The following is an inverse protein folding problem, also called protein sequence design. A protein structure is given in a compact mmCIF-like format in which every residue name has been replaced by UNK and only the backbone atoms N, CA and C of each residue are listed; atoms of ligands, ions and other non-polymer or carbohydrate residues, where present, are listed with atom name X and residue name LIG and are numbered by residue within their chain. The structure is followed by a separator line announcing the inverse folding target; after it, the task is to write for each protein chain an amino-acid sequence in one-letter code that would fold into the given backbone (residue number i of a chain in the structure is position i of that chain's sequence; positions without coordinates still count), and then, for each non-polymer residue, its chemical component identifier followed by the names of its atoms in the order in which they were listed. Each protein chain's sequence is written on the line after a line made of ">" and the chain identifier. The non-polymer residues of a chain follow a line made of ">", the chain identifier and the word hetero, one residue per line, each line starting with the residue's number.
data_IF_149910395976
#
_entry.id   IF_149910395976
#
_cell.length_a   1.000
_cell.length_b   1.000
_cell.length_c   1.000
_cell.angle_alpha   90.00
_cell.angle_beta   90.00
_cell.angle_gamma   90.00
#
_symmetry.space_group_name_H-M   'P 1'
#
loop_
_entity.id
_entity.type
_entity.pdbx_description
1 polymer ?
#
# COMPACT_ATOMS: atom_id res chain seq x y z
N UNK A 1 65.94 27.34 -6.26
CA UNK A 1 64.78 26.33 -6.62
C UNK A 1 64.36 25.96 -5.63
N UNK A 2 63.16 26.10 -5.58
CA UNK A 2 62.03 25.72 -4.00
C UNK A 2 60.86 24.93 -5.01
N UNK A 3 60.79 24.07 -4.70
CA UNK A 3 59.46 23.23 -5.35
C UNK A 3 58.03 23.36 -4.40
N UNK A 4 57.16 24.09 -5.09
CA UNK A 4 56.04 23.93 -4.17
C UNK A 4 55.13 22.99 -4.76
N UNK A 5 54.77 22.01 -3.29
CA UNK A 5 54.13 21.04 -3.24
C UNK A 5 52.45 21.00 -3.38
N UNK A 6 51.77 20.91 -4.30
CA UNK A 6 50.45 21.23 -4.43
C UNK A 6 49.72 20.09 -3.78
N UNK A 7 48.76 19.87 -2.36
CA UNK A 7 48.56 18.77 -2.10
C UNK A 7 46.78 19.13 -2.91
N UNK A 8 46.58 18.38 -3.56
CA UNK A 8 45.10 18.02 -4.14
C UNK A 8 43.89 17.29 -2.80
N UNK A 9 43.28 18.10 -2.12
CA UNK A 9 42.37 17.52 -1.53
C UNK A 9 40.82 17.37 -2.12
N UNK A 10 40.69 15.81 -2.18
CA UNK A 10 39.70 15.34 -2.89
C UNK A 10 38.39 14.87 -1.72
N UNK A 11 37.37 16.06 -1.84
CA UNK A 11 36.61 16.05 -1.26
C UNK A 11 35.11 14.61 -1.35
N UNK A 12 35.15 13.48 -0.73
CA UNK A 12 34.67 12.62 -0.80
C UNK A 12 32.89 13.27 0.00
N UNK A 13 31.95 13.47 -0.62
CA UNK A 13 31.13 13.75 -0.90
C UNK A 13 29.80 11.94 -0.55
N UNK A 14 29.62 12.40 1.09
CA UNK A 14 28.71 11.39 1.48
C UNK A 14 27.24 11.74 1.27
N UNK A 15 26.96 11.29 0.18
CA UNK A 15 25.73 11.27 0.01
C UNK A 15 24.75 10.43 0.94
N UNK A 16 24.54 11.03 1.92
CA UNK A 16 23.02 10.06 2.97
C UNK A 16 21.70 9.97 1.89
N UNK A 17 22.04 8.79 1.39
CA UNK A 17 20.50 8.21 1.15
C UNK A 17 19.91 7.63 1.97
N UNK A 18 18.69 8.78 3.02
CA UNK A 18 17.05 8.74 3.67
C UNK A 18 16.64 7.51 3.19
N UNK A 19 16.65 6.70 3.69
CA UNK A 19 15.89 5.38 3.52
C UNK A 19 14.28 5.72 3.94
N UNK A 20 13.61 6.28 2.72
CA UNK A 20 12.15 6.60 2.96
C UNK A 20 11.47 5.75 3.12
N UNK A 21 10.97 5.42 4.54
CA UNK A 21 9.92 3.84 4.85
C UNK A 21 9.20 4.20 4.05
N UNK A 22 8.82 2.47 3.36
CA UNK A 22 7.99 2.24 2.18
C UNK A 22 6.48 3.02 1.98
N UNK A 23 6.85 3.75 1.06
CA UNK A 23 5.56 4.75 1.13
C UNK A 23 4.61 3.33 0.14
N UNK A 24 3.54 3.27 0.00
CA UNK A 24 2.58 1.83 -0.78
C UNK A 24 3.09 2.76 -1.80
N UNK A 25 2.87 1.73 -3.15
CA UNK A 25 2.73 1.95 -4.53
C UNK A 25 1.59 2.75 -4.42
N UNK A 26 1.93 4.23 -5.74
CA UNK A 26 1.06 5.03 -6.08
C UNK A 26 -0.81 4.31 -6.54
N UNK A 27 -1.79 4.36 -6.57
CA UNK A 27 -2.59 3.54 -7.12
C UNK A 27 -3.22 2.81 -6.03
N UNK A 28 -2.76 2.34 -4.88
CA UNK A 28 -2.79 1.18 -3.77
C UNK A 28 -3.43 1.58 -2.59
N UNK A 29 -2.90 3.12 -1.78
CA UNK A 29 -3.48 3.65 -0.96
C UNK A 29 -5.16 3.59 -0.89
N UNK A 30 -5.51 2.82 0.67
CA UNK A 30 -6.97 3.30 1.13
C UNK A 30 -6.26 4.21 1.99
N UNK A 31 -7.20 5.76 2.18
CA UNK A 31 -6.88 6.01 3.13
C UNK A 31 -7.92 6.62 4.44
N UNK A 32 -7.44 6.32 5.33
CA UNK A 32 -8.85 6.47 6.57
C UNK A 32 -8.65 7.53 7.38
N UNK A 33 -9.70 8.37 7.60
CA UNK A 33 -9.13 9.53 8.69
C UNK A 33 -10.26 10.03 9.33
N UNK A 34 -9.59 10.46 10.90
CA UNK A 34 -10.66 10.86 11.72
C UNK A 34 -10.18 11.98 12.17
N UNK A 35 -10.79 12.80 13.38
CA UNK A 35 -10.36 14.18 13.41
C UNK A 35 -8.86 13.82 14.14
N UNK A 36 -9.07 12.94 14.86
CA UNK A 36 -7.48 12.89 16.45
C UNK A 36 -6.49 11.87 15.34
N UNK A 37 -6.80 11.06 14.30
CA UNK A 37 -6.10 10.13 13.64
C UNK A 37 -5.80 9.04 14.76
N UNK A 38 -6.31 8.89 16.06
CA UNK A 38 -5.54 8.07 17.22
C UNK A 38 -6.71 6.75 17.32
N UNK A 39 -7.88 6.92 16.87
CA UNK A 39 -8.90 5.49 17.13
C UNK A 39 -9.40 5.02 16.35
N UNK A 40 -10.09 5.91 15.39
CA UNK A 40 -11.44 5.59 14.43
C UNK A 40 -10.67 4.76 13.31
N UNK A 41 -9.72 5.74 12.52
CA UNK A 41 -8.95 6.01 11.04
C UNK A 41 -7.92 4.34 11.87
N UNK A 42 -7.61 4.14 13.01
CA UNK A 42 -6.30 3.20 12.89
C UNK A 42 -7.34 1.76 13.47
N UNK A 43 -8.17 1.85 13.80
CA UNK A 43 -9.23 0.45 13.75
C UNK A 43 -9.52 0.16 12.41
N UNK A 44 -9.65 1.21 11.85
CA UNK A 44 -10.18 0.71 10.07
C UNK A 44 -9.09 0.51 9.47
N UNK A 45 -8.14 0.95 9.31
CA UNK A 45 -6.47 0.62 8.34
C UNK A 45 -6.63 -0.82 9.32
N UNK A 46 -6.02 -1.29 10.42
CA UNK A 46 -5.99 -1.83 11.19
C UNK A 46 -6.83 -3.49 10.31
N UNK A 47 -8.52 -3.09 10.74
CA UNK A 47 -8.84 -4.21 9.94
C UNK A 47 -9.16 -4.71 8.38
N UNK A 48 -9.12 -3.43 7.84
CA UNK A 48 -8.78 -3.21 5.98
C UNK A 48 -7.59 -4.04 6.07
N UNK A 49 -6.81 -3.75 6.19
CA UNK A 49 -5.60 -4.58 6.15
C UNK A 49 -5.23 -6.10 6.46
N UNK A 50 -5.81 -6.25 7.64
CA UNK A 50 -5.74 -7.69 8.07
C UNK A 50 -6.94 -8.50 6.77
N UNK A 51 -8.59 -8.08 6.06
CA UNK A 51 -9.12 -8.41 5.14
C UNK A 51 -8.66 -8.38 3.87
N UNK A 52 -7.75 -7.53 3.79
CA UNK A 52 -6.78 -7.18 1.99
C UNK A 52 -6.20 -8.36 2.01
N UNK A 53 -5.25 -8.45 3.02
CA UNK A 53 -4.46 -9.46 3.24
C UNK A 53 -5.15 -11.18 2.44
N UNK A 54 -6.00 -11.36 4.07
CA UNK A 54 -6.88 -12.35 3.64
C UNK A 54 -7.81 -12.56 2.11
N UNK A 55 -7.72 -11.85 1.58
CA UNK A 55 -8.74 -11.44 -0.05
C UNK A 55 -7.63 -11.85 -0.42
N UNK A 56 -6.27 -11.48 -0.51
CA UNK A 56 -5.07 -11.02 -1.69
C UNK A 56 -5.24 -9.79 -2.69
N UNK A 57 -6.05 -8.83 -1.86
CA UNK A 57 -6.47 -7.55 -2.82
C UNK A 57 -4.67 -6.79 -2.67
N UNK A 58 -4.42 -5.71 -3.66
CA UNK A 58 -3.71 -5.06 -3.61
C UNK A 58 -3.21 -3.17 -2.99
N UNK A 59 -4.31 -3.45 -1.93
CA UNK A 59 -4.55 -2.19 -1.33
C UNK A 59 -3.96 -1.91 0.28
N UNK A 60 -3.45 -1.49 0.34
CA UNK A 60 -2.94 -1.15 1.88
C UNK A 60 -3.53 0.37 2.50
N UNK A 61 -4.55 -0.41 3.65
CA UNK A 61 -4.85 1.18 4.09
C UNK A 61 -3.79 1.31 5.45
N UNK A 62 -3.93 3.18 5.32
CA UNK A 62 -3.08 3.75 6.06
C UNK A 62 -4.11 5.05 6.78
N UNK A 63 -3.66 5.22 8.17
CA UNK A 63 -4.42 6.21 9.32
C UNK A 63 -4.20 7.47 9.43
N UNK A 64 -4.85 8.70 9.30
CA UNK A 64 -4.50 10.05 9.25
C UNK A 64 -5.72 10.58 10.39
N UNK A 65 -5.30 11.74 10.63
CA UNK A 65 -5.72 12.97 11.58
C UNK A 65 -5.87 14.30 10.66
N UNK A 66 -6.71 14.88 11.59
CA UNK A 66 -6.97 16.12 10.72
C UNK A 66 -6.11 16.75 11.79
N UNK A 67 -6.75 16.56 13.22
CA UNK A 67 -5.77 17.37 14.14
C UNK A 67 -5.46 16.13 15.28
N UNK A 68 -4.20 15.82 14.79
CA UNK A 68 -3.85 14.66 15.51
C UNK A 68 -3.45 14.57 16.89
N UNK A 69 -3.95 13.69 17.96
CA UNK A 69 -3.28 13.47 19.25
C UNK A 69 -1.61 13.00 19.16
N UNK A 70 -1.43 13.55 20.36
CA UNK A 70 0.29 12.99 20.57
C UNK A 70 0.41 11.53 20.93
N UNK A 71 -0.54 10.94 20.80
CA UNK A 71 -0.25 8.87 20.95
C UNK A 71 -1.75 8.38 20.67
N UNK A 72 -1.71 7.50 20.34
CA UNK A 72 -2.66 6.01 20.36
C UNK A 72 -2.96 5.41 21.85
N UNK A 73 -4.32 6.00 22.79
CA UNK A 73 -5.03 5.73 23.19
C UNK A 73 -4.62 4.08 24.00
N UNK A 74 -4.01 4.01 25.60
CA UNK A 74 -3.69 2.47 25.40
C UNK A 74 -4.84 1.64 25.73
N UNK A 75 -5.91 2.26 26.01
CA UNK A 75 -7.07 1.21 26.00
C UNK A 75 -7.10 0.78 24.36
N UNK A 76 -6.95 1.77 23.41
CA UNK A 76 -7.43 1.01 21.92
C UNK A 76 -6.14 0.39 21.50
N UNK A 77 -5.04 0.44 21.79
CA UNK A 77 -4.02 -0.54 21.32
C UNK A 77 -4.41 -1.76 22.28
N UNK A 78 -4.72 -2.03 23.02
CA UNK A 78 -4.77 -3.21 24.05
C UNK A 78 -5.93 -3.89 23.39
N UNK A 79 -7.26 -3.19 23.03
CA UNK A 79 -8.50 -3.62 22.38
C UNK A 79 -7.92 -4.41 21.26
N UNK A 80 -7.39 -3.66 20.79
CA UNK A 80 -6.82 -4.32 18.93
C UNK A 80 -5.67 -4.79 19.44
N UNK A 81 -4.85 -5.40 20.35
CA UNK A 81 -3.94 -6.63 20.29
C UNK A 81 -4.54 -7.60 20.89
N UNK A 82 -6.09 -7.70 21.85
CA UNK A 82 -7.13 -8.62 21.63
C UNK A 82 -7.49 -10.02 20.37
N UNK A 83 -7.52 -8.44 19.74
CA UNK A 83 -7.86 -9.29 18.16
C UNK A 83 -6.74 -9.58 17.14
N UNK A 84 -6.00 -9.72 17.94
CA UNK A 84 -4.74 -10.21 17.23
C UNK A 84 -3.91 -8.85 16.10
N UNK A 85 -4.57 -8.00 16.29
CA UNK A 85 -4.48 -6.39 15.17
C UNK A 85 -3.49 -5.43 16.36
N UNK A 86 -2.90 -4.79 15.57
CA UNK A 86 -1.93 -3.46 16.51
C UNK A 86 -2.38 -1.99 15.47
N UNK A 87 -2.25 -1.14 16.35
CA UNK A 87 -2.44 0.23 15.27
C UNK A 87 -1.21 0.28 14.62
N UNK A 88 -1.39 1.02 12.80
CA UNK A 88 -0.51 1.26 12.39
C UNK A 88 0.74 1.91 12.50
N UNK A 89 0.39 3.06 13.29
CA UNK A 89 1.18 3.79 13.99
C UNK A 89 1.79 4.10 15.02
N UNK A 90 2.81 4.36 15.88
CA UNK A 90 2.75 5.11 16.99
C UNK A 90 2.70 5.87 17.52
N UNK A 91 2.24 7.11 16.91
CA UNK A 91 2.10 8.27 17.19
C UNK A 91 1.19 8.29 15.66
N UNK A 92 0.06 9.16 15.98
CA UNK A 92 -0.91 9.46 15.16
C UNK A 92 -0.44 10.57 13.65
N UNK A 93 -0.55 10.21 12.50
CA UNK A 93 -0.05 11.26 11.69
C UNK A 93 -1.18 12.28 11.12
N UNK A 94 -0.28 13.33 10.69
CA UNK A 94 -1.16 14.36 10.41
C UNK A 94 -1.43 14.20 8.37
N UNK A 95 -2.68 14.12 7.97
CA UNK A 95 -3.35 14.25 6.80
C UNK A 95 -2.68 15.16 6.25
N UNK A 96 -2.69 14.94 5.37
CA UNK A 96 -1.66 15.94 3.78
C UNK A 96 -2.82 15.83 2.42
N UNK A 97 -2.99 16.85 2.07
CA UNK A 97 -3.49 16.87 0.32
C UNK A 97 -2.78 15.70 -0.62
N UNK A 98 -1.70 16.02 -0.68
CA UNK A 98 -0.75 15.04 -1.78
C UNK A 98 -1.32 13.75 -1.02
N UNK A 99 -1.13 13.00 -0.03
CA UNK A 99 -1.85 11.63 0.29
C UNK A 99 -3.17 11.44 0.54
N UNK A 100 -4.20 12.42 0.29
CA UNK A 100 -5.59 12.28 0.00
C UNK A 100 -5.61 12.42 -1.66
N UNK A 101 -4.61 13.16 -2.59
CA UNK A 101 -4.49 12.92 -4.03
C UNK A 101 -4.29 11.32 -4.66
N UNK A 102 -2.84 11.09 -3.60
CA UNK A 102 -2.63 9.84 -4.27
C UNK A 102 -3.29 8.15 -3.56
N UNK A 103 -4.21 8.38 -3.05
CA UNK A 103 -5.33 7.34 -2.49
C UNK A 103 -6.62 7.37 -3.46
N UNK A 104 -6.61 5.62 -3.37
CA UNK A 104 -7.32 4.93 -4.30
C UNK A 104 -9.10 5.06 -3.75
N UNK A 105 -8.83 5.31 -2.45
CA UNK A 105 -9.87 6.20 -1.48
C UNK A 105 -9.88 6.78 -0.77
N UNK A 106 -10.60 7.59 -0.22
CA UNK A 106 -10.32 8.11 0.36
C UNK A 106 -12.09 8.26 2.21
N UNK A 107 -11.82 7.48 3.07
CA UNK A 107 -12.69 7.62 4.32
C UNK A 107 -12.69 7.73 5.18
N UNK A 108 -13.49 8.99 5.63
CA UNK A 108 -13.60 9.96 6.65
C UNK A 108 -14.54 9.41 7.40
N UNK A 109 -14.12 9.79 8.77
CA UNK A 109 -15.36 9.40 9.49
C UNK A 109 -15.54 10.77 10.32
N UNK A 110 -14.70 11.78 9.97
CA UNK A 110 -15.23 13.64 9.95
C UNK A 110 -15.09 14.30 8.99
N UNK A 111 -15.40 15.48 9.25
CA UNK A 111 -15.59 16.10 8.00
C UNK A 111 -13.98 16.70 8.05
N UNK A 112 -13.50 16.52 6.69
CA UNK A 112 -12.30 16.81 6.28
C UNK A 112 -12.39 17.93 5.77
N UNK A 113 -11.53 19.20 6.59
CA UNK A 113 -11.39 20.15 5.47
C UNK A 113 -11.08 20.52 3.87
N UNK A 114 -11.02 21.26 2.99
CA UNK A 114 -11.05 21.48 1.56
C UNK A 114 -9.33 21.32 1.71
N UNK A 115 -8.83 22.64 2.66
CA UNK A 115 -7.14 22.39 2.54
C UNK A 115 -6.23 20.98 2.22
N UNK A 116 -6.60 20.27 3.30
CA UNK A 116 -6.33 19.07 3.36
C UNK A 116 -6.83 17.55 2.46
N UNK A 117 -8.24 18.08 1.87
CA UNK A 117 -8.22 16.87 0.90
C UNK A 117 -7.79 17.20 -0.48
N UNK A 118 -8.11 18.96 -0.58
CA UNK A 118 -7.86 19.62 -2.46
C UNK A 118 -9.40 18.67 -2.41
N UNK A 119 -9.13 18.52 -4.61
CA UNK A 119 -10.10 18.20 -5.17
C UNK A 119 -10.43 16.67 -4.97
N UNK A 120 -10.19 15.71 -3.75
CA UNK A 120 -10.32 14.54 -3.68
C UNK A 120 -11.58 14.25 -3.08
N UNK A 121 -12.24 13.45 -3.65
CA UNK A 121 -13.86 12.82 -2.93
C UNK A 121 -13.64 12.13 -1.70
N UNK A 122 -14.15 12.51 -0.85
CA UNK A 122 -14.28 11.63 0.74
C UNK A 122 -15.28 10.87 0.85
N UNK A 123 -15.29 9.28 1.17
CA UNK A 123 -16.69 8.85 1.38
C UNK A 123 -16.28 8.89 3.11
N UNK A 124 -17.87 9.34 3.44
CA UNK A 124 -18.03 9.61 4.47
C UNK A 124 -18.55 8.65 5.63
N UNK A 125 -18.16 7.87 6.57
CA UNK A 125 -19.05 7.20 7.21
C UNK A 125 -19.05 7.59 9.23
N UNK A 126 -20.31 8.42 8.61
CA UNK A 126 -20.54 9.40 9.53
C UNK A 126 -21.42 8.92 10.99
N UNK A 127 -21.69 7.64 10.50
CA UNK A 127 -23.27 6.58 11.07
C UNK A 127 -22.24 5.93 12.17
N UNK A 128 -20.61 5.56 12.33
CA UNK A 128 -19.74 4.94 12.86
C UNK A 128 -20.22 5.99 14.26
N UNK A 129 -20.32 4.60 15.53
CA UNK A 129 -20.24 5.33 16.90
C UNK A 129 -19.05 6.17 17.19
N UNK A 130 -19.37 6.81 18.11
CA UNK A 130 -18.20 7.80 18.78
C UNK A 130 -17.48 6.87 19.77
N UNK A 131 -16.61 6.70 19.73
CA UNK A 131 -15.54 6.09 20.91
C UNK A 131 -15.55 6.23 22.04
N UNK A 132 -16.44 7.14 22.81
CA UNK A 132 -16.26 7.01 24.35
C UNK A 132 -17.61 5.75 25.10
N UNK A 133 -18.31 4.98 23.92
CA UNK A 133 -19.42 4.64 24.50
C UNK A 133 -19.52 3.00 24.86
N UNK A 134 -18.82 2.31 23.96
CA UNK A 134 -19.15 1.05 23.50
C UNK A 134 -17.82 0.46 22.11
N UNK A 135 -16.95 -0.27 22.43
CA UNK A 135 -15.64 -0.63 21.64
C UNK A 135 -16.59 -1.55 20.56
N UNK A 136 -17.51 -2.41 21.13
CA UNK A 136 -17.51 -3.66 20.34
C UNK A 136 -18.59 -2.85 19.10
N UNK A 137 -19.22 -2.46 19.54
CA UNK A 137 -20.62 -1.49 18.53
C UNK A 137 -19.60 -0.54 17.71
N UNK A 138 -18.52 0.19 17.96
CA UNK A 138 -17.57 1.00 16.79
C UNK A 138 -16.91 -0.10 16.11
N UNK A 139 -16.32 -0.76 16.65
CA UNK A 139 -15.68 -1.90 15.58
C UNK A 139 -16.49 -2.81 14.53
N UNK A 140 -17.90 -2.63 15.07
CA UNK A 140 -18.67 -3.85 14.70
C UNK A 140 -19.19 -3.28 13.39
N UNK A 141 -19.45 -1.67 13.36
CA UNK A 141 -19.92 -0.34 12.12
C UNK A 141 -18.40 -0.48 11.38
N UNK A 142 -17.52 -0.39 12.10
CA UNK A 142 -16.43 -0.50 10.88
C UNK A 142 -16.31 -1.15 10.52
N UNK A 143 -16.26 -2.88 10.80
CA UNK A 143 -15.94 -3.79 9.62
C UNK A 143 -16.95 -4.09 9.14
N UNK A 144 -18.32 -3.47 9.25
CA UNK A 144 -19.26 -3.58 8.35
C UNK A 144 -19.04 -2.77 6.87
N UNK A 145 -18.75 -1.85 7.20
CA UNK A 145 -18.33 -0.36 6.40
C UNK A 145 -17.36 -1.01 5.81
N UNK A 146 -15.84 -2.00 6.17
CA UNK A 146 -14.62 -2.82 5.48
C UNK A 146 -15.68 -4.01 4.26
N UNK A 147 -16.67 -3.95 5.17
CA UNK A 147 -17.18 -5.39 4.36
C UNK A 147 -17.74 -5.10 2.83
N UNK A 148 -18.68 -3.89 2.98
CA UNK A 148 -19.53 -3.06 1.90
C UNK A 148 -18.56 -2.95 0.86
N UNK A 149 -17.33 -1.85 1.38
CA UNK A 149 -16.13 -1.43 0.65
C UNK A 149 -15.61 -2.38 -0.48
N UNK A 150 -15.12 -3.55 0.41
CA UNK A 150 -13.91 -4.77 -0.30
C UNK A 150 -14.72 -5.12 -1.51
N UNK A 151 -16.06 -5.40 -1.82
CA UNK A 151 -16.48 -5.93 -3.17
C UNK A 151 -16.35 -4.64 -4.31
N UNK A 152 -17.03 -2.95 -4.06
CA UNK A 152 -16.69 -2.39 -5.05
C UNK A 152 -15.24 -2.09 -5.02
N UNK A 153 -13.94 -2.43 -4.37
CA UNK A 153 -12.40 -2.60 -4.70
C UNK A 153 -12.41 -3.11 -5.43
N UNK A 154 -12.90 -4.51 -5.50
CA UNK A 154 -12.25 -5.63 -5.89
C UNK A 154 -13.27 -5.60 -7.59
N UNK A 155 -14.20 -4.62 -7.62
CA UNK A 155 -14.46 -4.34 -9.61
C UNK A 155 -13.96 -3.40 -10.07
N UNK A 156 -13.17 -2.45 -9.13
CA UNK A 156 -12.35 -1.98 -9.51
C UNK A 156 -11.21 -2.37 -10.81
N UNK A 157 -10.65 -1.46 -11.77
CA UNK A 157 -9.47 -1.90 -12.66
C UNK A 157 -8.19 -2.19 -11.94
N UNK A 158 -7.58 -3.36 -11.05
CA UNK A 158 -6.58 -2.94 -10.64
C UNK A 158 -5.24 -2.47 -11.39
N UNK A 159 -4.40 -1.18 -10.85
CA UNK A 159 -3.32 -0.70 -11.42
C UNK A 159 -2.25 -2.38 -11.58
N UNK A 160 -1.90 -1.79 -13.07
CA UNK A 160 -1.37 -3.02 -13.47
C UNK A 160 -0.12 -2.16 -14.74
N UNK A 161 0.90 -2.38 -15.26
CA UNK A 161 1.58 -2.62 -15.75
C UNK A 161 1.92 -3.18 -17.13
N UNK A 162 1.86 -3.04 -18.09
CA UNK A 162 2.08 -3.94 -19.01
C UNK A 162 3.75 -3.98 -19.57
N UNK A 163 4.46 -4.47 -19.97
CA UNK A 163 5.50 -4.91 -20.22
C UNK A 163 6.36 -6.19 -20.87
N UNK A 164 6.98 -6.07 -21.94
CA UNK A 164 7.70 -6.78 -22.63
C UNK A 164 8.85 -7.71 -21.94
N UNK A 165 9.29 -9.25 -22.63
CA UNK A 165 10.41 -9.36 -22.04
C UNK A 165 10.54 -11.29 -22.56
N UNK A 166 11.80 -11.23 -22.61
CA UNK A 166 12.16 -13.38 -22.69
C UNK A 166 12.21 -13.76 -21.61
N UNK A 167 11.39 -14.91 -21.81
CA UNK A 167 11.19 -16.09 -20.86
C UNK A 167 12.86 -16.60 -20.40
N UNK A 168 13.19 -16.28 -19.18
CA UNK A 168 14.70 -16.90 -18.66
C UNK A 168 14.57 -18.62 -17.85
N UNK A 169 13.35 -18.21 -17.11
CA UNK A 169 13.46 -19.79 -16.30
C UNK A 169 11.67 -19.49 -15.94
N UNK A 170 11.34 -20.77 -15.98
CA UNK A 170 10.22 -21.09 -15.17
C UNK A 170 10.00 -22.33 -13.60
N UNK A 171 9.71 -21.65 -13.27
CA UNK A 171 9.77 -22.21 -11.31
C UNK A 171 8.68 -22.75 -10.63
N UNK A 172 7.90 -23.82 -11.57
CA UNK A 172 6.43 -23.70 -11.19
C UNK A 172 6.38 -24.36 -10.06
N UNK A 173 7.15 -24.89 -9.25
CA UNK A 173 7.22 -25.07 -7.48
C UNK A 173 7.38 -23.38 -6.83
N UNK A 174 7.86 -22.81 -7.31
CA UNK A 174 7.80 -21.16 -6.32
C UNK A 174 6.69 -20.33 -7.08
N UNK A 175 5.85 -20.87 -7.76
CA UNK A 175 4.45 -20.12 -9.03
C UNK A 175 5.23 -18.85 -9.26
N UNK A 176 6.62 -18.58 -10.18
CA UNK A 176 7.27 -17.66 -10.83
C UNK A 176 8.00 -18.15 -11.90
N UNK A 177 8.15 -16.94 -13.53
CA UNK A 177 8.57 -16.79 -13.86
C UNK A 177 9.59 -15.65 -13.85
N UNK A 178 10.62 -15.97 -14.38
CA UNK A 178 11.97 -14.93 -14.31
C UNK A 178 11.50 -14.14 -16.05
N UNK A 179 11.50 -12.77 -15.85
CA UNK A 179 11.65 -12.37 -17.29
C UNK A 179 12.92 -11.41 -17.54
N UNK A 180 13.61 -11.56 -18.47
CA UNK A 180 14.88 -10.46 -19.11
C UNK A 180 13.93 -9.87 -19.61
N UNK A 181 13.81 -8.00 -19.53
CA UNK A 181 13.06 -7.06 -19.65
C UNK A 181 14.01 -6.28 -20.62
N UNK A 182 13.43 -5.06 -21.60
CA UNK A 182 13.94 -4.83 -22.91
C UNK A 182 15.31 -3.68 -22.20
N UNK A 183 15.63 -3.79 -21.23
CA UNK A 183 16.64 -3.10 -20.43
C UNK A 183 18.32 -3.70 -20.07
N UNK A 184 17.95 -5.18 -20.58
CA UNK A 184 18.68 -6.22 -20.19
C UNK A 184 18.61 -6.63 -19.05
N UNK A 185 17.75 -6.56 -17.78
CA UNK A 185 17.78 -6.36 -16.10
C UNK A 185 16.61 -7.65 -16.33
N UNK A 186 16.89 -8.89 -15.55
CA UNK A 186 16.45 -9.98 -15.37
C UNK A 186 15.02 -9.94 -14.02
N UNK A 187 14.06 -9.81 -13.95
CA UNK A 187 13.24 -9.73 -12.58
C UNK A 187 12.07 -11.10 -12.67
N UNK A 188 11.95 -11.28 -11.55
CA UNK A 188 11.03 -12.25 -10.85
C UNK A 188 9.62 -11.85 -10.69
N UNK A 189 8.76 -12.62 -11.20
CA UNK A 189 7.76 -12.37 -11.32
C UNK A 189 6.76 -13.84 -10.36
N UNK A 190 5.44 -13.58 -9.62
CA UNK A 190 4.71 -14.22 -9.40
C UNK A 190 4.24 -14.48 -10.44
N UNK A 191 3.30 -15.91 -10.73
CA UNK A 191 2.02 -16.44 -11.24
C UNK A 191 0.83 -16.31 -10.51
N UNK A 192 -0.09 -15.62 -10.73
CA UNK A 192 -1.43 -15.83 -10.48
C UNK A 192 -2.08 -17.31 -10.94
N UNK A 193 -2.31 -17.33 -12.08
CA UNK A 193 -2.71 -18.84 -12.83
C UNK A 193 -1.41 -19.59 -13.50
N UNK A 194 -1.69 -20.69 -12.94
CA UNK A 194 -0.76 -22.22 -12.64
C UNK A 194 -0.89 -22.41 -14.72
N UNK A 195 -2.00 -22.17 -15.25
CA UNK A 195 -2.21 -22.48 -16.56
C UNK A 195 -1.20 -21.86 -17.88
N UNK A 196 -1.08 -20.40 -17.15
CA UNK A 196 0.13 -19.68 -17.86
C UNK A 196 1.63 -19.99 -17.86
N UNK A 197 2.16 -21.07 -17.12
CA UNK A 197 3.14 -22.27 -16.99
C UNK A 197 3.22 -23.06 -18.39
N UNK A 198 1.78 -23.35 -18.78
CA UNK A 198 1.83 -24.29 -19.94
C UNK A 198 1.73 -23.71 -21.06
N UNK A 199 1.70 -22.01 -20.99
CA UNK A 199 1.17 -21.15 -22.11
C UNK A 199 2.28 -20.57 -22.62
N UNK A 200 3.99 -20.88 -22.04
CA UNK A 200 5.11 -20.56 -22.69
C UNK A 200 6.61 -21.64 -22.09
N UNK A 201 7.31 -21.29 -23.14
CA UNK A 201 9.00 -21.68 -22.57
C UNK A 201 9.88 -21.10 -22.83
N UNK A 202 10.95 -21.36 -22.22
CA UNK A 202 12.21 -21.09 -22.37
C UNK A 202 12.55 -20.08 -23.79
N UNK A 203 13.01 -18.96 -23.75
CA UNK A 203 13.30 -18.05 -24.79
C UNK A 203 12.13 -17.53 -25.48
N UNK A 204 10.89 -17.66 -25.16
CA UNK A 204 9.59 -16.71 -25.55
C UNK A 204 9.97 -15.47 -25.22
N UNK A 205 9.49 -14.90 -26.44
CA UNK A 205 8.81 -13.35 -26.08
C UNK A 205 7.35 -13.08 -25.88
N UNK A 206 7.45 -12.50 -24.81
CA UNK A 206 6.14 -12.36 -23.86
C UNK A 206 5.52 -11.37 -23.49
N UNK A 207 4.19 -10.28 -24.09
CA UNK A 207 4.06 -9.81 -23.19
C UNK A 207 3.11 -9.52 -22.14
N UNK A 208 3.41 -8.91 -21.10
CA UNK A 208 2.91 -9.69 -19.67
C UNK A 208 1.66 -8.45 -18.88
N UNK A 209 1.00 -8.94 -18.29
CA UNK A 209 0.46 -7.75 -17.58
C UNK A 209 0.57 -8.01 -16.03
N UNK A 210 1.48 -7.21 -15.30
CA UNK A 210 1.98 -7.42 -13.83
C UNK A 210 1.43 -6.58 -13.04
N UNK A 211 0.63 -7.29 -12.00
CA UNK A 211 0.05 -6.41 -10.82
C UNK A 211 0.69 -6.37 -9.54
N UNK A 212 0.84 -5.15 -8.62
CA UNK A 212 1.14 -5.91 -7.64
C UNK A 212 0.09 -6.40 -6.44
N UNK A 213 0.61 -7.54 -6.55
CA UNK A 213 -0.35 -8.04 -5.09
C UNK A 213 0.59 -8.45 -3.75
N UNK A 214 -0.14 -7.47 -2.61
CA UNK A 214 0.32 -7.96 -1.21
C UNK A 214 2.12 -7.55 -1.27
N UNK A 215 2.58 -6.45 -2.09
CA UNK A 215 3.48 -6.36 -2.23
C UNK A 215 4.62 -6.78 -3.20
N UNK A 216 3.61 -8.08 -4.22
CA UNK A 216 4.67 -8.78 -4.96
C UNK A 216 4.77 -8.58 -6.43
N UNK A 217 4.96 -8.51 -7.54
CA UNK A 217 4.61 -8.48 -8.41
C UNK A 217 4.45 -9.60 -9.32
N UNK A 218 3.03 -9.56 -9.88
CA UNK A 218 2.52 -10.64 -10.41
C UNK A 218 1.98 -10.86 -12.07
N UNK A 219 2.02 -11.97 -12.40
CA UNK A 219 2.04 -11.67 -13.62
C UNK A 219 0.50 -12.08 -13.51
N UNK A 220 -0.77 -11.75 -14.45
CA UNK A 220 -2.22 -11.81 -14.36
C UNK A 220 -2.83 -11.69 -15.45
N UNK A 221 -1.81 -11.75 -16.38
CA UNK A 221 -2.06 -11.97 -17.99
C UNK A 221 -0.49 -11.76 -18.61
N UNK A 222 -0.83 -12.96 -20.07
CA UNK A 222 0.51 -13.04 -20.97
C UNK A 222 -0.03 -13.37 -22.29
N UNK A 223 0.85 -13.21 -23.20
CA UNK A 223 0.52 -13.24 -24.58
C UNK A 223 1.43 -13.49 -25.09
N UNK A 224 1.94 -14.27 -25.78
CA UNK A 224 3.18 -14.45 -27.24
C UNK A 224 3.47 -13.55 -27.70
N UNK A 225 4.68 -12.39 -28.54
CA UNK A 225 4.75 -11.75 -29.40
C UNK A 225 4.80 -12.74 -30.86
#
# INVERSE_FOLDING_TARGET
>A
MRLATTLLSFGLALFSISARADEPPAGTTILFVCLHGSVKSQMAAAHFNRIAKARGLPYTAISRGIEVDSSIPPRIRAELNQEGLAPLDDVPQQLTASEAAGAVKVVAFDVVPEKDRGATEVNYWSDVPATSKNYPALRDAIVHHIDDLVPALMERPRPHVTMQGTVMAIEEHKDSITLRLADNSSSDFKVQDGLLFDAVRYGDQVKVTVETIGGTKTIVGMSEQ
#
